data_IF_609262145751
#
_entry.id   IF_609262145751
#
_cell.length_a   1.000
_cell.length_b   1.000
_cell.length_c   1.000
_cell.angle_alpha   90.00
_cell.angle_beta   90.00
_cell.angle_gamma   90.00
#
_symmetry.space_group_name_H-M   'P 1'
#
loop_
_entity.id
_entity.type
_entity.pdbx_description
1 polymer ?
#
# COMPACT_ATOMS: atom_id res chain seq x y z
N UNK A 1 8.84 2.26 -5.70
CA UNK A 1 9.23 1.46 -4.35
C UNK A 1 8.18 0.33 -4.18
N UNK A 2 7.32 1.37 -4.04
CA UNK A 2 5.92 -0.24 -3.43
C UNK A 2 5.64 -1.11 -5.05
N UNK A 3 5.93 -0.61 -6.16
CA UNK A 3 5.42 -1.45 -7.23
C UNK A 3 6.90 -2.58 -7.42
N UNK A 4 7.97 -2.15 -7.14
CA UNK A 4 8.95 -3.22 -6.96
C UNK A 4 8.96 -4.29 -5.80
N UNK A 5 8.30 -3.65 -4.57
CA UNK A 5 8.10 -4.70 -3.49
C UNK A 5 6.60 -5.60 -3.96
N UNK A 6 5.74 -5.19 -4.87
CA UNK A 6 4.38 -6.14 -4.86
C UNK A 6 4.81 -7.10 -6.14
N UNK A 7 6.08 -6.72 -7.37
CA UNK A 7 6.30 -7.73 -8.00
C UNK A 7 7.70 -8.28 -7.37
N UNK A 8 8.34 -8.45 -6.15
CA UNK A 8 8.72 -9.19 -5.41
C UNK A 8 8.28 -10.64 -5.05
N UNK A 9 6.62 -9.69 -4.15
CA UNK A 9 6.02 -10.52 -3.93
C UNK A 9 5.35 -11.28 -5.35
N UNK A 10 4.82 -10.95 -5.80
CA UNK A 10 4.30 -11.77 -7.52
C UNK A 10 5.24 -13.11 -7.67
N UNK A 11 6.52 -12.61 -7.87
CA UNK A 11 7.71 -13.75 -7.88
C UNK A 11 7.79 -14.72 -7.31
N UNK A 12 7.26 -14.70 -5.82
CA UNK A 12 7.73 -15.74 -4.98
C UNK A 12 6.26 -16.71 -5.08
N UNK A 13 5.05 -16.02 -5.72
CA UNK A 13 3.88 -16.81 -5.66
C UNK A 13 4.25 -18.41 -6.17
N UNK A 14 4.93 -18.57 -7.05
CA UNK A 14 4.91 -19.70 -7.71
C UNK A 14 5.76 -20.70 -6.93
N UNK A 15 6.81 -20.41 -5.67
CA UNK A 15 7.54 -21.28 -4.86
C UNK A 15 6.72 -21.26 -3.77
N UNK A 16 6.43 -21.87 -2.96
CA UNK A 16 6.03 -22.39 -1.49
C UNK A 16 7.32 -22.46 -0.60
N UNK A 17 7.86 -20.91 -0.75
CA UNK A 17 9.50 -20.74 0.23
C UNK A 17 8.72 -20.20 1.67
N UNK A 18 9.95 -21.17 3.01
CA UNK A 18 9.90 -20.64 4.05
C UNK A 18 9.86 -19.18 4.48
N UNK A 19 10.46 -18.37 3.34
CA UNK A 19 10.57 -16.70 3.53
C UNK A 19 9.19 -15.85 3.49
N UNK A 20 8.22 -16.81 2.91
CA UNK A 20 7.05 -16.21 2.91
C UNK A 20 6.30 -15.26 4.27
N UNK A 21 6.44 -15.98 5.68
CA UNK A 21 6.34 -15.55 6.84
C UNK A 21 7.30 -14.31 6.93
N UNK A 22 8.63 -14.08 6.83
CA UNK A 22 9.54 -13.46 7.33
C UNK A 22 9.60 -12.33 6.37
N UNK A 23 8.93 -12.32 4.87
CA UNK A 23 8.82 -11.02 4.00
C UNK A 23 7.80 -10.68 4.70
N UNK A 24 6.33 -10.94 4.90
CA UNK A 24 5.14 -10.31 5.73
C UNK A 24 5.87 -9.69 6.95
N UNK A 25 6.36 -10.19 7.73
CA UNK A 25 6.87 -9.47 9.28
C UNK A 25 7.60 -8.52 8.56
N UNK A 26 8.68 -8.90 7.56
CA UNK A 26 9.59 -7.15 7.27
C UNK A 26 8.58 -5.91 6.72
N UNK A 27 7.64 -6.75 6.19
CA UNK A 27 6.92 -5.13 5.54
C UNK A 27 6.18 -4.65 6.38
N UNK A 28 5.38 -5.82 7.31
CA UNK A 28 4.46 -5.22 8.63
C UNK A 28 5.22 -4.25 9.34
N UNK A 29 6.56 -4.40 9.70
CA UNK A 29 7.57 -3.57 10.54
C UNK A 29 7.76 -2.55 10.02
N UNK A 30 8.00 -2.35 8.21
CA UNK A 30 8.54 -1.03 7.06
C UNK A 30 7.12 -0.51 7.81
N UNK A 31 6.34 -0.65 7.27
CA UNK A 31 4.52 0.10 7.50
C UNK A 31 4.51 0.87 8.81
N UNK A 32 4.80 -0.02 10.11
CA UNK A 32 4.96 0.45 11.52
C UNK A 32 5.69 1.87 11.21
N UNK A 33 7.05 1.33 10.87
CA UNK A 33 8.30 2.39 10.77
C UNK A 33 7.15 3.46 10.18
N UNK A 34 6.50 3.39 8.89
CA UNK A 34 6.02 4.79 8.37
C UNK A 34 4.91 5.50 9.34
N UNK A 35 4.12 4.47 9.89
CA UNK A 35 2.90 5.33 10.11
C UNK A 35 3.18 5.44 11.52
N UNK A 36 4.58 5.24 12.46
CA UNK A 36 4.90 6.49 13.32
C UNK A 36 5.32 7.38 13.03
N UNK A 37 6.26 7.54 11.97
CA UNK A 37 7.14 8.86 11.43
C UNK A 37 5.64 10.12 11.13
N UNK A 38 4.83 9.51 10.17
CA UNK A 38 3.75 10.03 9.64
C UNK A 38 2.92 11.08 10.79
N UNK A 39 2.71 9.98 12.37
CA UNK A 39 2.36 10.74 13.57
C UNK A 39 3.26 11.70 13.69
N UNK A 40 5.06 11.44 13.91
CA UNK A 40 5.76 12.33 14.69
C UNK A 40 5.54 13.91 13.32
N UNK A 41 5.49 13.77 12.31
CA UNK A 41 5.52 14.53 11.53
C UNK A 41 4.25 15.60 11.61
N UNK A 42 2.72 14.83 12.21
CA UNK A 42 1.84 15.52 12.11
C UNK A 42 0.61 15.28 10.67
N UNK A 43 1.00 14.20 9.83
CA UNK A 43 0.72 14.08 9.02
C UNK A 43 -0.76 13.15 9.41
N UNK A 44 -1.00 12.48 10.48
CA UNK A 44 -2.22 12.50 10.94
C UNK A 44 -2.95 12.52 11.88
N UNK A 45 -4.38 12.42 11.92
CA UNK A 45 -5.44 13.20 13.12
C UNK A 45 -4.77 12.67 14.27
N UNK A 46 -5.10 13.74 15.42
CA UNK A 46 -5.09 13.51 16.93
C UNK A 46 -5.81 12.20 17.04
N UNK A 47 -5.31 11.09 17.94
CA UNK A 47 -5.65 9.95 18.14
C UNK A 47 -5.96 9.06 17.29
N UNK A 48 -5.25 8.72 16.25
CA UNK A 48 -5.07 8.06 15.10
C UNK A 48 -4.08 6.72 15.64
N UNK A 49 -4.69 5.56 15.83
CA UNK A 49 -3.76 4.26 16.69
C UNK A 49 -2.96 3.84 15.60
N UNK A 50 -1.80 3.81 15.42
CA UNK A 50 -0.51 3.97 14.25
C UNK A 50 -0.47 2.46 13.94
N UNK A 51 -0.79 1.56 15.06
CA UNK A 51 -1.30 0.06 14.90
C UNK A 51 -2.32 -0.76 14.22
N UNK A 52 -3.55 0.03 14.31
CA UNK A 52 -4.49 -0.19 13.74
C UNK A 52 -4.45 0.24 12.29
N UNK A 53 -4.00 1.34 12.00
CA UNK A 53 -3.82 1.94 10.59
C UNK A 53 -2.15 0.90 9.91
N UNK A 54 -1.98 0.84 10.24
CA UNK A 54 -0.94 -0.53 9.78
C UNK A 54 -1.14 -1.69 9.65
N UNK A 55 -1.94 -2.22 10.58
CA UNK A 55 -2.57 -3.62 10.07
C UNK A 55 -3.47 -3.33 8.95
N UNK A 56 -4.04 -2.14 9.19
CA UNK A 56 -5.53 -2.06 7.57
C UNK A 56 -4.52 -1.80 6.20
N UNK A 57 -3.54 -1.27 6.20
CA UNK A 57 -2.96 -1.30 5.04
C UNK A 57 -2.65 -2.26 4.86
N UNK A 58 -1.81 -3.03 5.58
CA UNK A 58 -1.17 -4.40 5.17
C UNK A 58 -2.43 -5.36 4.78
N UNK A 59 -3.12 -5.78 5.65
CA UNK A 59 -4.37 -6.52 5.13
C UNK A 59 -5.02 -6.52 3.94
N UNK A 60 -4.84 -5.00 3.63
CA UNK A 60 -5.76 -4.63 2.24
C UNK A 60 -4.94 -5.26 1.23
N UNK A 61 -3.76 -4.31 1.36
CA UNK A 61 -2.29 -5.02 0.26
C UNK A 61 -1.95 -6.92 0.30
N UNK A 62 -2.00 -7.62 1.27
CA UNK A 62 -2.19 -8.97 0.92
C UNK A 62 -2.94 -9.08 0.48
N UNK A 63 -4.35 -8.99 1.27
CA UNK A 63 -5.61 -9.55 0.82
C UNK A 63 -5.71 -9.69 -0.55
N UNK A 64 -5.75 -8.22 -1.11
CA UNK A 64 -5.86 -7.64 -2.70
C UNK A 64 -5.38 -8.72 -3.38
N UNK A 65 -3.92 -8.97 -2.85
CA UNK A 65 -2.93 -9.69 -3.56
C UNK A 65 -3.37 -11.51 -3.46
N UNK A 66 -3.82 -12.00 -2.32
CA UNK A 66 -4.41 -13.42 -2.42
C UNK A 66 -5.49 -13.25 -3.11
N UNK A 67 -6.31 -12.93 -3.20
CA UNK A 67 -7.56 -12.63 -4.24
C UNK A 67 -7.17 -12.67 -5.66
N UNK A 68 -6.13 -11.86 -5.96
CA UNK A 68 -6.06 -11.63 -7.59
C UNK A 68 -4.98 -13.01 -8.21
N UNK A 69 -6.19 -14.01 -8.75
CA UNK A 69 -5.62 -15.16 -8.98
C UNK A 69 -5.40 -15.35 -10.86
N UNK A 70 -5.56 -14.35 -11.46
CA UNK A 70 -5.60 -14.31 -12.72
C UNK A 70 -4.30 -13.16 -13.22
N UNK A 71 -3.71 -13.19 -14.85
CA UNK A 71 -2.85 -11.84 -14.73
C UNK A 71 -3.60 -10.17 -14.80
N UNK A 72 -4.95 -10.19 -14.97
CA UNK A 72 -5.57 -9.03 -15.45
C UNK A 72 -5.73 -8.52 -13.76
N UNK A 73 -5.96 -9.27 -12.88
CA UNK A 73 -6.69 -9.00 -11.56
C UNK A 73 -5.21 -8.75 -10.65
N UNK A 74 -3.99 -9.32 -11.26
CA UNK A 74 -2.90 -8.67 -10.87
C UNK A 74 -2.28 -7.26 -11.27
N UNK A 75 -2.66 -6.95 -12.40
CA UNK A 75 -2.34 -6.25 -13.07
C UNK A 75 -2.87 -4.77 -12.44
N UNK A 76 -4.41 -4.83 -11.79
CA UNK A 76 -5.94 -3.72 -11.22
C UNK A 76 -4.74 -3.68 -9.73
N UNK A 77 -3.75 -4.96 -8.92
CA UNK A 77 -3.37 -4.29 -7.90
C UNK A 77 -3.11 -2.70 -7.54
N UNK A 78 -2.42 -2.61 -8.47
CA UNK A 78 -2.02 -0.99 -8.23
C UNK A 78 -3.27 -0.09 -7.64
N UNK A 79 -4.50 -0.30 -8.47
CA UNK A 79 -5.65 0.79 -8.60
C UNK A 79 -6.66 0.01 -7.51
N UNK A 80 -6.64 -1.34 -7.24
CA UNK A 80 -7.12 -1.71 -5.57
C UNK A 80 -6.61 -0.87 -4.51
N UNK A 81 -5.23 -0.55 -4.49
CA UNK A 81 -4.41 0.03 -3.49
C UNK A 81 -4.84 1.33 -3.25
N UNK A 82 -5.19 1.93 -4.64
CA UNK A 82 -5.47 3.56 -4.74
C UNK A 82 -6.65 4.07 -3.97
N UNK A 83 -7.82 2.90 -4.69
CA UNK A 83 -9.28 2.87 -3.68
C UNK A 83 -9.13 2.30 -2.43
N UNK A 84 -8.13 1.62 -1.86
CA UNK A 84 -8.37 1.16 -0.48
C UNK A 84 -7.40 2.96 0.16
N UNK A 85 -6.85 3.59 -0.48
CA UNK A 85 -6.29 4.98 -0.03
C UNK A 85 -7.49 6.09 0.11
N UNK A 86 -8.21 5.77 -1.37
CA UNK A 86 -9.17 7.10 -1.40
C UNK A 86 -10.50 6.89 0.17
N UNK A 87 -10.40 5.81 0.64
CA UNK A 87 -11.22 5.36 1.94
C UNK A 87 -10.09 5.66 2.83
N UNK A 88 -9.21 4.91 3.52
CA UNK A 88 -8.16 5.49 4.40
C UNK A 88 -7.78 6.95 4.52
N UNK A 89 -7.36 7.32 3.59
CA UNK A 89 -6.71 8.73 3.90
C UNK A 89 -7.53 10.09 4.56
N UNK A 90 -8.89 10.20 4.13
CA UNK A 90 -9.80 10.85 4.88
C UNK A 90 -10.36 10.29 6.60
N UNK A 91 -9.81 9.27 6.64
CA UNK A 91 -10.33 8.75 8.42
C UNK A 91 -9.32 9.12 8.84
N UNK A 92 -7.97 9.11 8.76
CA UNK A 92 -6.51 9.70 9.31
C UNK A 92 -5.72 10.74 8.95
N UNK A 93 -6.53 11.46 8.02
CA UNK A 93 -5.26 12.64 7.78
C UNK A 93 -6.68 13.70 8.03
N UNK A 94 -6.03 14.81 8.22
CA UNK A 94 -6.60 16.14 8.46
C UNK A 94 -7.36 16.65 7.15
N UNK A 95 -8.15 17.17 7.10
CA UNK A 95 -9.13 17.35 6.11
C UNK A 95 -8.55 18.40 4.87
N UNK A 96 -7.96 19.48 5.73
CA UNK A 96 -7.11 20.52 4.72
C UNK A 96 -5.65 20.33 4.53
N UNK A 97 -5.15 19.32 4.95
CA UNK A 97 -4.05 18.33 4.02
C UNK A 97 -4.22 17.22 3.17
N UNK A 98 -5.59 16.81 2.77
CA UNK A 98 -5.89 16.14 2.58
C UNK A 98 -5.93 16.10 0.97
N UNK A 99 -5.95 17.13 0.03
CA UNK A 99 -6.02 17.70 -0.86
C UNK A 99 -4.68 17.60 -1.53
N UNK A 100 -3.42 17.77 -0.44
CA UNK A 100 -2.05 17.85 -0.83
C UNK A 100 -1.79 16.28 -0.92
N UNK A 101 -2.06 15.24 -0.09
CA UNK A 101 -1.90 14.10 -0.41
C UNK A 101 -2.51 13.26 -1.23
N UNK A 102 -3.61 13.88 -2.25
CA UNK A 102 -3.85 13.29 -3.25
C UNK A 102 -3.32 13.72 -4.30
N UNK A 103 -2.60 15.33 -4.16
CA UNK A 103 -1.91 15.61 -5.51
C UNK A 103 -0.48 15.18 -5.51
N UNK A 104 0.11 15.00 -3.89
CA UNK A 104 1.35 13.88 -4.26
C UNK A 104 1.25 12.32 -4.68
N UNK A 105 0.04 11.76 -4.34
CA UNK A 105 0.02 10.21 -4.96
C UNK A 105 -0.16 10.32 -6.59
N UNK A 106 -0.66 11.53 -7.08
CA UNK A 106 -0.88 11.52 -8.87
C UNK A 106 -0.06 12.04 -9.00
N UNK A 107 1.13 12.75 -8.55
CA UNK A 107 2.80 13.20 -9.20
C UNK A 107 3.66 11.75 -9.40
N UNK A 108 3.16 10.85 -8.52
CA UNK A 108 3.98 9.49 -8.65
C UNK A 108 3.41 8.50 -8.97
N UNK A 109 2.41 8.05 -9.45
CA UNK A 109 1.87 6.97 -10.40
C UNK A 109 2.42 6.66 -11.36
N UNK A 110 3.41 5.91 -11.57
CA UNK A 110 3.85 5.33 -12.61
C UNK A 110 2.79 5.76 -13.68
N UNK A 111 3.89 6.41 -14.61
CA UNK A 111 3.45 6.53 -16.32
C UNK A 111 3.17 5.47 -16.64
N UNK A 112 1.54 4.85 -17.15
CA UNK A 112 1.40 4.31 -17.53
C UNK A 112 2.12 4.01 -19.36
N UNK A 113 3.08 3.67 -19.19
CA UNK A 113 3.49 3.16 -21.10
C UNK A 113 2.74 2.49 -21.75
N UNK A 114 1.71 2.91 -22.48
CA UNK A 114 0.72 2.03 -23.26
C UNK A 114 1.77 1.08 -24.10
N UNK A 115 1.94 -0.08 -24.51
CA UNK A 115 2.47 -0.56 -25.17
C UNK A 115 2.57 -0.24 -26.46
N UNK A 116 3.73 -0.56 -27.20
CA UNK A 116 3.81 -0.10 -28.83
C UNK A 116 2.85 -0.24 -29.48
N UNK A 117 3.04 0.26 -30.68
CA UNK A 117 1.95 -0.58 -31.46
C UNK A 117 2.41 -1.56 -32.23
#
# INVERSE_FOLDING_TARGET
MICAAFRLVLDLGDHPTPARPALFATWTARYRDLAARAATEGHLRPGTDTRTLTAAVVTTAFGSRVLARNPDAVADLPHRMTQAWQLLLPAVTDPAALEYFYQFALRREPHRTAPPP
#
